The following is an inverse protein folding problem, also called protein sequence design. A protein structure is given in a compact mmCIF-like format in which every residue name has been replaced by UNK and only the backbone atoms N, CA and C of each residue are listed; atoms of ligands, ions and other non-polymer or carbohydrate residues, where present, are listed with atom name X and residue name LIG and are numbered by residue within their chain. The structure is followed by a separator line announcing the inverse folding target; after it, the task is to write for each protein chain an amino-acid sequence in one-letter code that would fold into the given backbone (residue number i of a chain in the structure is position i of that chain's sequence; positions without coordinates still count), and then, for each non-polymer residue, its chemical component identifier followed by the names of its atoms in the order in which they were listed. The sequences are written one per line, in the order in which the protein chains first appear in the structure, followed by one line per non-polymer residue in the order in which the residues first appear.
data_IF_314880165700
#
_entry.id   IF_314880165700
#
_cell.length_a   1.000
_cell.length_b   1.000
_cell.length_c   1.000
_cell.angle_alpha   90.00
_cell.angle_beta   90.00
_cell.angle_gamma   90.00
#
_symmetry.space_group_name_H-M   'P 1'
#
loop_
_entity.id
_entity.type
_entity.pdbx_description
1 polymer ?
#
# COMPACT_ATOMS: atom_id res chain seq x y z
N UNK A 1 18.78 7.77 -3.66
CA UNK A 1 17.49 8.02 -2.78
C UNK A 1 17.86 6.92 -1.71
N UNK A 2 17.14 7.86 -0.41
CA UNK A 2 17.36 7.23 0.54
C UNK A 2 17.07 6.29 1.26
N UNK A 3 17.48 4.49 1.91
CA UNK A 3 16.84 3.33 1.74
C UNK A 3 16.16 3.74 2.97
N UNK A 4 16.20 4.38 3.75
CA UNK A 4 16.01 4.80 4.71
C UNK A 4 14.98 5.43 5.31
N UNK A 5 14.18 6.16 4.37
CA UNK A 5 12.91 6.77 5.13
C UNK A 5 11.67 5.77 5.93
N UNK A 6 11.61 6.52 7.28
CA UNK A 6 11.20 5.81 8.41
C UNK A 6 9.57 5.94 8.04
N UNK A 7 9.42 5.08 8.08
CA UNK A 7 7.22 4.44 7.60
C UNK A 7 6.80 5.20 9.14
N UNK A 8 7.57 4.97 10.29
CA UNK A 8 6.81 5.15 11.27
C UNK A 8 7.20 6.47 11.87
N UNK A 9 7.17 7.51 10.96
CA UNK A 9 7.22 8.96 11.82
C UNK A 9 5.86 9.89 10.54
N UNK A 10 5.42 9.72 9.75
CA UNK A 10 4.50 9.96 8.56
C UNK A 10 3.38 11.00 9.54
N UNK A 11 2.85 10.22 10.71
CA UNK A 11 2.39 10.83 11.65
C UNK A 11 2.60 12.35 12.12
N UNK A 12 3.71 12.59 12.11
CA UNK A 12 4.30 13.68 12.55
C UNK A 12 4.97 14.74 11.55
N UNK A 13 4.93 13.94 10.30
CA UNK A 13 5.69 15.08 8.97
C UNK A 13 4.05 16.28 8.63
N UNK A 14 4.84 17.15 8.25
CA UNK A 14 3.80 17.97 7.46
C UNK A 14 3.06 17.76 6.08
N UNK A 15 2.56 18.23 5.71
CA UNK A 15 1.54 17.84 4.34
C UNK A 15 1.98 17.99 2.90
N UNK A 16 3.37 18.48 3.18
CA UNK A 16 4.47 18.91 2.24
C UNK A 16 5.29 17.97 2.14
N UNK A 17 5.58 17.80 3.22
CA UNK A 17 6.58 16.16 3.22
C UNK A 17 6.01 14.90 2.94
N UNK A 18 4.79 14.70 3.27
CA UNK A 18 4.09 13.91 2.34
C UNK A 18 3.99 14.20 1.12
N UNK A 19 3.16 15.05 0.63
CA UNK A 19 3.36 15.48 -0.97
C UNK A 19 4.28 15.03 -1.50
N UNK A 20 5.79 15.14 -1.28
CA UNK A 20 7.34 14.82 -1.47
C UNK A 20 7.01 13.34 -1.81
N UNK A 21 6.78 12.39 -0.40
CA UNK A 21 6.11 11.12 -0.62
C UNK A 21 5.62 11.00 -1.59
N UNK A 22 4.40 11.08 -1.66
CA UNK A 22 3.79 10.46 -2.50
C UNK A 22 4.19 10.63 -4.35
N UNK A 23 4.63 11.90 -4.46
CA UNK A 23 5.83 11.91 -5.80
C UNK A 23 6.58 11.13 -5.99
N UNK A 24 7.60 11.16 -5.26
CA UNK A 24 8.46 10.13 -5.17
C UNK A 24 8.05 8.56 -5.19
N UNK A 25 7.15 8.47 -4.40
CA UNK A 25 6.75 7.01 -4.20
C UNK A 25 6.11 6.62 -6.26
N UNK A 26 5.02 7.64 -6.86
CA UNK A 26 4.82 8.04 -8.43
C UNK A 26 6.06 7.61 -9.26
N UNK A 27 7.25 7.70 -8.95
CA UNK A 27 8.08 8.18 -9.89
C UNK A 27 8.92 6.46 -9.97
N UNK A 28 8.92 5.82 -8.75
CA UNK A 28 9.62 4.41 -8.64
C UNK A 28 9.27 3.15 -8.50
N UNK A 29 9.82 2.67 -8.33
CA UNK A 29 9.85 0.90 -8.27
C UNK A 29 8.48 0.32 -6.87
N UNK A 30 7.82 -0.66 -6.95
CA UNK A 30 6.71 -0.88 -6.16
C UNK A 30 6.61 -0.45 -4.40
N UNK A 31 7.98 -0.44 -4.21
CA UNK A 31 8.09 -0.07 -1.97
C UNK A 31 7.86 0.87 -2.45
N UNK A 32 7.87 2.12 -3.42
CA UNK A 32 7.73 3.74 -3.40
C UNK A 32 6.25 3.73 -3.61
N UNK A 33 5.10 3.09 -4.63
CA UNK A 33 4.04 2.89 -4.60
C UNK A 33 3.27 3.11 -3.54
N UNK A 34 3.42 1.15 -2.28
CA UNK A 34 3.17 1.60 -0.91
C UNK A 34 3.45 2.98 -0.24
N UNK A 35 5.00 3.47 -0.09
CA UNK A 35 4.56 4.98 0.39
C UNK A 35 3.82 5.80 0.09
N UNK A 36 3.98 6.20 -1.49
CA UNK A 36 2.47 7.18 -2.28
C UNK A 36 1.29 6.50 -1.39
N UNK A 37 1.07 5.48 -1.24
CA UNK A 37 -0.70 4.74 -0.40
C UNK A 37 -0.35 5.02 0.80
N UNK A 38 0.49 5.05 2.04
CA UNK A 38 0.22 5.59 2.73
C UNK A 38 0.68 7.05 3.42
N UNK A 39 1.21 7.78 2.45
CA UNK A 39 1.37 9.52 2.66
C UNK A 39 -0.50 9.88 1.76
N UNK A 40 -1.17 9.28 0.76
CA UNK A 40 -2.08 9.77 0.41
C UNK A 40 -3.29 9.42 1.62
N UNK A 41 -2.87 8.13 2.57
CA UNK A 41 -3.71 7.48 3.36
C UNK A 41 -3.74 9.07 4.70
N UNK A 42 -2.71 9.23 5.19
CA UNK A 42 -2.81 10.25 5.93
C UNK A 42 -2.85 11.53 5.98
N UNK A 43 -2.95 12.23 4.60
CA UNK A 43 -3.43 13.49 4.33
C UNK A 43 -5.01 13.29 4.28
N UNK A 44 -5.54 12.41 3.47
CA UNK A 44 -6.67 12.02 3.97
C UNK A 44 -7.07 12.58 5.27
N UNK A 45 -6.80 11.25 5.99
CA UNK A 45 -6.77 11.22 7.34
C UNK A 45 -6.68 12.84 8.52
N UNK A 46 -6.04 13.46 7.90
CA UNK A 46 -5.86 14.60 8.71
C UNK A 46 -6.76 15.49 8.02
N UNK A 47 -7.29 15.61 7.14
CA UNK A 47 -8.52 16.50 6.00
C UNK A 47 -7.68 18.17 5.84
N UNK A 48 -5.98 18.35 5.90
CA UNK A 48 -5.53 19.58 5.47
C UNK A 48 -5.57 19.45 4.25
N UNK A 49 -6.56 19.38 3.59
CA UNK A 49 -6.51 20.48 1.90
C UNK A 49 -7.40 20.97 1.73
N UNK A 50 -7.40 22.18 0.98
CA UNK A 50 -7.79 23.28 0.33
C UNK A 50 -9.99 22.86 -0.19
N UNK A 51 -9.83 21.85 -1.15
CA UNK A 51 -10.84 21.26 -1.53
C UNK A 51 -11.75 19.64 -1.01
N UNK A 52 -11.65 19.15 -2.31
CA UNK A 52 -12.12 17.74 -1.47
C UNK A 52 -10.88 16.53 -2.44
N UNK A 53 -10.78 16.26 -1.20
CA UNK A 53 -9.69 14.95 -1.43
C UNK A 53 -9.24 14.69 -2.67
N UNK A 54 -10.32 14.17 -3.44
CA UNK A 54 -10.58 14.04 -5.12
C UNK A 54 -10.01 14.97 -6.09
N UNK A 55 -10.17 16.11 -6.08
CA UNK A 55 -9.71 17.45 -6.31
C UNK A 55 -9.06 17.71 -6.05
N UNK A 56 -8.20 17.61 -5.24
CA UNK A 56 -6.77 17.75 -4.08
C UNK A 56 -5.74 16.81 -5.05
N UNK A 57 -6.11 15.84 -4.96
CA UNK A 57 -5.21 14.24 -5.55
C UNK A 57 -5.20 14.41 -6.98
N UNK A 58 -5.98 15.09 -7.73
CA UNK A 58 -6.37 15.04 -8.95
C UNK A 58 -5.45 16.49 -9.48
N UNK A 59 -5.93 17.57 -8.75
CA UNK A 59 -4.95 18.80 -9.13
C UNK A 59 -3.99 18.76 -8.67
N UNK A 60 -2.94 18.09 -7.76
CA UNK A 60 -1.86 18.10 -7.06
C UNK A 60 -0.95 17.06 -7.80
N UNK A 61 -1.60 15.62 -7.97
CA UNK A 61 -0.62 14.98 -8.12
C UNK A 61 -1.06 14.00 -9.72
N UNK A 62 -1.70 14.48 -10.25
CA UNK A 62 -2.63 14.12 -11.90
C UNK A 62 -3.25 12.80 -11.37
N UNK A 63 -3.81 12.30 -10.42
CA UNK A 63 -4.54 11.46 -9.76
C UNK A 63 -5.25 11.02 -10.01
N UNK A 64 -6.66 9.75 -10.58
CA UNK A 64 -7.60 9.51 -10.53
C UNK A 64 -8.43 8.99 -9.25
N UNK A 65 -9.27 9.56 -8.50
CA UNK A 65 -10.25 8.86 -7.96
C UNK A 65 -9.88 7.61 -7.50
N UNK A 66 -10.48 6.61 -8.25
CA UNK A 66 -9.88 5.13 -8.56
C UNK A 66 -8.56 4.83 -8.15
N UNK A 67 -7.56 5.35 -8.80
CA UNK A 67 -6.24 5.43 -8.74
C UNK A 67 -5.52 5.67 -7.22
N UNK A 68 -6.14 6.84 -6.55
CA UNK A 68 -5.53 7.48 -5.24
C UNK A 68 -5.85 6.23 -4.63
N UNK A 69 -7.62 5.86 -4.41
CA UNK A 69 -7.80 4.70 -3.24
C UNK A 69 -7.33 3.73 -3.34
N UNK A 70 -6.87 3.21 -4.60
CA UNK A 70 -5.96 2.15 -4.65
C UNK A 70 -4.78 1.43 -4.44
N UNK A 71 -3.95 2.78 -4.62
CA UNK A 71 -2.92 3.33 -3.42
C UNK A 71 -2.80 2.83 -2.03
N UNK A 72 -3.99 3.72 -1.64
CA UNK A 72 -4.45 3.61 -0.48
C UNK A 72 -4.61 2.06 0.28
N UNK A 73 -5.60 1.39 -0.56
CA UNK A 73 -5.32 0.02 -0.06
C UNK A 73 -4.37 -0.95 0.09
N UNK A 74 -3.56 -0.70 -1.31
CA UNK A 74 -2.21 -1.24 -1.37
C UNK A 74 -1.56 -1.17 0.04
N UNK A 75 -1.46 0.01 0.39
CA UNK A 75 -0.11 0.46 1.42
C UNK A 75 -0.84 -0.13 2.69
N UNK A 76 -2.21 -0.11 2.81
CA UNK A 76 -3.48 -0.51 4.36
C UNK A 76 -2.83 -2.19 4.25
N UNK A 77 -3.02 -2.60 3.08
CA UNK A 77 -2.78 -4.24 3.13
C UNK A 77 -1.04 -4.51 3.79
N UNK A 78 -0.09 -4.11 2.81
CA UNK A 78 1.17 -3.63 3.38
C UNK A 78 1.71 -3.55 4.57
N UNK A 79 1.26 -2.55 5.18
CA UNK A 79 1.19 -2.34 6.51
C UNK A 79 0.54 -3.07 7.70
N UNK A 80 -0.77 -3.84 7.42
CA UNK A 80 -0.59 -5.27 8.03
C UNK A 80 0.01 -6.45 7.60
N UNK A 81 0.72 -6.85 6.77
CA UNK A 81 1.56 -7.53 6.58
C UNK A 81 2.70 -7.33 7.17
N UNK A 82 3.54 -5.84 7.34
CA UNK A 82 4.59 -5.71 7.86
C UNK A 82 4.23 -5.65 9.42
N UNK A 83 3.22 -5.94 10.01
CA UNK A 83 3.30 -6.08 11.08
C UNK A 83 3.17 -7.28 12.03
N UNK A 84 3.60 -8.45 11.26
CA UNK A 84 3.89 -9.55 11.33
C UNK A 84 4.52 -10.61 10.43
N UNK A 85 5.47 -10.10 9.49
CA UNK A 85 6.43 -10.28 8.08
C UNK A 85 7.56 -9.76 8.96
N UNK A 86 9.28 -10.21 8.63
CA UNK A 86 10.15 -9.20 8.01
C UNK A 86 10.30 -8.51 6.88
N UNK A 87 10.92 -6.85 6.97
CA UNK A 87 10.67 -6.85 5.41
C UNK A 87 10.80 -7.26 3.69
N UNK A 88 11.93 -8.40 4.02
CA UNK A 88 12.21 -9.27 2.58
C UNK A 88 11.47 -9.82 2.69
N UNK A 89 10.50 -10.33 3.18
CA UNK A 89 9.21 -11.26 2.63
C UNK A 89 7.59 -10.18 2.17
N UNK A 90 7.82 -8.97 2.46
CA UNK A 90 7.04 -8.35 1.87
C UNK A 90 6.50 -8.05 0.41
N UNK A 91 5.35 -7.96 0.01
CA UNK A 91 4.72 -7.59 -1.12
C UNK A 91 5.78 -6.83 -2.20
N UNK A 92 6.43 -7.28 -3.10
CA UNK A 92 7.35 -6.42 -4.17
C UNK A 92 6.34 -5.79 -4.80
N UNK A 93 4.97 -5.48 -4.93
CA UNK A 93 3.96 -5.03 -6.15
C UNK A 93 2.73 -4.59 -5.74
N UNK A 94 2.24 -3.78 -5.89
CA UNK A 94 0.63 -3.17 -5.83
C UNK A 94 -0.06 -4.49 -6.19
N UNK A 95 0.32 -4.91 -7.22
CA UNK A 95 -0.29 -6.14 -8.37
C UNK A 95 -0.23 -7.70 -7.32
N UNK A 96 0.58 -7.88 -6.63
CA UNK A 96 0.20 -8.91 -5.49
C UNK A 96 -0.81 -8.48 -4.64
N UNK A 97 -0.62 -7.27 -3.97
CA UNK A 97 -1.37 -7.11 -2.86
C UNK A 97 -2.87 -6.83 -3.38
N UNK A 98 -3.55 -6.20 -4.60
CA UNK A 98 -4.47 -5.95 -5.18
C UNK A 98 -6.15 -7.08 -5.18
N UNK A 99 -5.44 -8.82 -4.96
CA UNK A 99 -6.57 -9.62 -4.50
C UNK A 99 -6.83 -9.59 -3.26
N UNK A 100 -6.27 -9.05 -2.68
CA UNK A 100 -6.42 -8.92 -0.92
C UNK A 100 -7.18 -7.66 -0.85
N UNK A 101 -7.95 -7.13 -1.75
CA UNK A 101 -8.63 -5.77 -1.15
C UNK A 101 -9.85 -5.89 -0.49
N UNK A 102 -10.44 -5.16 0.04
CA UNK A 102 -11.73 -6.08 0.83
C UNK A 102 -11.44 -6.97 1.82
N UNK A 103 -10.34 -7.77 1.96
CA UNK A 103 -10.16 -8.55 3.16
C UNK A 103 -10.06 -8.08 4.52
N UNK A 104 -10.04 -8.35 5.77
CA UNK A 104 -10.01 -8.06 6.91
C UNK A 104 -8.26 -8.00 7.33
N UNK A 105 -7.61 -7.86 8.08
CA UNK A 105 -6.66 -7.82 8.44
C UNK A 105 -5.60 -9.12 8.79
N UNK A 106 -6.64 -9.82 9.05
CA UNK A 106 -6.75 -11.35 9.80
C UNK A 106 -6.77 -12.22 8.51
N UNK A 107 -7.34 -11.83 7.63
CA UNK A 107 -7.75 -12.67 6.19
C UNK A 107 -6.33 -12.50 5.26
N UNK A 108 -5.80 -10.77 5.42
CA UNK A 108 -4.88 -10.36 4.91
C UNK A 108 -3.42 -11.22 5.08
N UNK A 109 -3.13 -11.28 6.01
CA UNK A 109 -1.86 -12.03 6.86
C UNK A 109 -1.95 -13.59 7.12
N UNK A 110 -3.48 -14.34 6.35
CA UNK A 110 -3.37 -15.82 6.45
C UNK A 110 -3.31 -15.93 4.97
N UNK A 111 -3.33 -15.13 4.00
CA UNK A 111 -3.55 -15.09 2.72
C UNK A 111 -2.07 -15.43 2.31
N UNK A 112 -1.24 -13.90 2.73
CA UNK A 112 0.22 -13.98 2.88
C UNK A 112 0.70 -14.93 3.47
N UNK A 113 0.57 -15.65 4.70
CA UNK A 113 1.40 -16.84 5.27
C UNK A 113 0.81 -18.01 4.12
N UNK A 114 0.00 -18.35 3.39
CA UNK A 114 -0.01 -19.63 2.67
C UNK A 114 0.72 -19.32 1.52
N UNK A 115 1.00 -18.05 0.87
CA UNK A 115 1.17 -17.63 -0.35
C UNK A 115 2.89 -17.67 0.18
N UNK A 116 3.39 -17.06 0.79
CA UNK A 116 4.84 -17.87 1.38
C UNK A 116 5.50 -18.97 1.84
N UNK A 117 4.43 -19.82 2.11
CA UNK A 117 4.64 -21.51 2.20
C UNK A 117 5.51 -22.29 1.16
N UNK A 118 6.69 -22.55 1.49
CA UNK A 118 7.69 -23.18 0.50
C UNK A 118 7.77 -22.22 -0.45
N UNK A 119 7.89 -21.06 -0.53
CA UNK A 119 8.40 -19.65 -1.04
C UNK A 119 9.77 -19.16 -0.88
N UNK A 120 11.09 -19.30 -1.45
CA UNK A 120 12.41 -18.29 -1.37
C UNK A 120 12.18 -17.10 -2.19
N UNK A 121 11.15 -16.85 -2.83
CA UNK A 121 10.71 -15.60 -2.88
C UNK A 121 9.17 -14.64 -2.70
N UNK A 122 9.02 -13.55 -2.68
CA UNK A 122 8.15 -12.80 -2.80
C UNK A 122 6.79 -13.23 -3.73
N UNK A 123 5.68 -13.43 -3.01
CA UNK A 123 4.51 -14.30 -4.04
C UNK A 123 3.93 -13.05 -4.91
N UNK A 124 3.96 -13.82 -6.24
CA UNK A 124 3.22 -12.85 -7.29
C UNK A 124 1.58 -12.66 -7.27
N UNK A 125 1.14 -11.69 -8.38
CA UNK A 125 -0.35 -11.85 -7.86
C UNK A 125 -1.78 -13.20 -8.06
N UNK A 126 -0.65 -14.07 -9.41
CA UNK A 126 -1.61 -15.14 -9.65
C UNK A 126 -1.54 -16.34 -8.40
N UNK A 127 -0.58 -15.97 -7.62
CA UNK A 127 -0.62 -16.96 -6.13
C UNK A 127 -1.67 -16.22 -5.08
N UNK A 128 -1.68 -15.35 -5.16
CA UNK A 128 -2.16 -14.29 -4.28
C UNK A 128 -3.44 -15.01 -4.33
N UNK A 129 -3.63 -14.34 -5.68
CA UNK A 129 -5.37 -14.50 -5.96
C UNK A 129 -5.82 -16.02 -5.73
N UNK A 130 -5.13 -17.24 -6.23
CA UNK A 130 -5.83 -18.25 -6.34
C UNK A 130 -5.79 -18.74 -4.61
N UNK A 131 -5.44 -18.06 -3.62
CA UNK A 131 -5.36 -18.57 -2.57
C UNK A 131 -6.85 -17.99 -1.80
N UNK A 132 -7.04 -16.31 -2.37
CA UNK A 132 -8.06 -15.55 -1.88
C UNK A 132 -9.47 -16.27 -2.14
N UNK A 133 -9.44 -16.82 -3.78
CA UNK A 133 -10.57 -17.50 -4.46
C UNK A 133 -10.86 -18.63 -3.91
N UNK A 134 -9.67 -19.37 -3.32
CA UNK A 134 -10.17 -20.73 -2.43
C UNK A 134 -10.67 -20.19 -0.81
N UNK A 135 -10.00 -19.29 -0.65
CA UNK A 135 -11.06 -19.20 1.10
C UNK A 135 -11.88 -18.34 1.15
N UNK A 136 -12.59 -17.76 -0.52
CA UNK A 136 -14.04 -17.50 -0.09
C UNK A 136 -14.51 -18.44 -1.01
N UNK A 137 -14.53 -19.61 -1.17
CA UNK A 137 -15.03 -20.93 -1.32
C UNK A 137 -15.41 -21.63 -0.67
N UNK A 138 -15.21 -21.59 0.56
CA UNK A 138 -15.41 -22.24 1.73
C UNK A 138 -15.98 -21.61 2.76
#
# INVERSE_FOLDING_TARGET
MNKDMPLDNLGQMSVNDLSECVEAGLNAGAYAIAQAGLALREIQRRGEYPTTFEAFVKDKFALTRARAYQLMYAADIIADLASVFESNKLPRSESAVRPMIGLTKQQRIEVWRRALKGKQRSPGYGTVKAIVEQMQAS
#
